data_IF_224271560453
#
_entry.id   IF_224271560453
#
_cell.length_a   1.000
_cell.length_b   1.000
_cell.length_c   1.000
_cell.angle_alpha   90.00
_cell.angle_beta   90.00
_cell.angle_gamma   90.00
#
_symmetry.space_group_name_H-M   'P 1'
#
loop_
_entity.id
_entity.type
_entity.pdbx_description
1 polymer ?
#
# COMPACT_ATOMS: atom_id res chain seq x y z
N UNK A 1 14.79 20.87 -10.16
CA UNK A 1 14.02 20.49 -9.24
C UNK A 1 12.92 19.57 -9.46
N UNK A 2 11.74 20.14 -10.28
CA UNK A 2 10.46 19.40 -11.13
C UNK A 2 11.00 18.17 -11.22
N UNK A 3 11.90 17.60 -12.47
CA UNK A 3 11.78 16.43 -12.98
C UNK A 3 12.61 15.34 -11.94
N UNK A 4 13.10 15.69 -10.65
CA UNK A 4 12.67 14.89 -9.72
C UNK A 4 11.79 14.71 -8.71
N UNK A 5 10.85 15.42 -8.69
CA UNK A 5 9.45 15.28 -7.78
C UNK A 5 8.86 14.48 -8.64
N UNK A 6 8.99 14.54 -9.82
CA UNK A 6 7.87 13.77 -11.08
C UNK A 6 8.70 12.25 -11.13
N UNK A 7 9.66 11.88 -10.77
CA UNK A 7 10.76 10.35 -10.64
C UNK A 7 10.35 10.06 -9.87
N UNK A 8 10.03 10.49 -8.19
CA UNK A 8 10.19 10.43 -6.58
C UNK A 8 8.58 9.89 -6.74
N UNK A 9 7.81 10.43 -7.70
CA UNK A 9 6.13 10.20 -7.43
C UNK A 9 5.50 10.79 -6.24
N UNK A 10 6.22 11.77 -5.96
CA UNK A 10 5.37 12.64 -4.85
C UNK A 10 4.11 12.60 -4.29
N UNK A 11 3.22 12.91 -5.18
CA UNK A 11 2.00 12.70 -4.86
C UNK A 11 1.31 11.75 -4.83
N UNK A 12 2.10 10.48 -4.17
CA UNK A 12 1.42 9.00 -4.20
C UNK A 12 2.43 8.50 -2.82
N UNK A 13 3.17 9.65 -2.04
CA UNK A 13 4.00 9.50 -0.91
C UNK A 13 3.35 9.26 0.42
N UNK A 14 1.89 10.09 0.89
CA UNK A 14 1.41 9.84 1.85
C UNK A 14 0.27 9.07 1.65
N UNK A 15 0.29 8.06 0.53
CA UNK A 15 -0.33 6.57 1.06
C UNK A 15 0.75 5.30 1.77
N UNK A 16 2.11 5.69 1.16
CA UNK A 16 2.86 5.27 1.86
C UNK A 16 2.91 5.43 3.49
N UNK A 17 3.05 6.53 3.91
CA UNK A 17 3.00 7.39 5.47
C UNK A 17 1.58 6.56 5.99
N UNK A 18 0.02 6.78 5.16
CA UNK A 18 -1.29 6.05 5.88
C UNK A 18 -0.96 4.87 6.25
N UNK A 19 -0.13 3.70 5.15
CA UNK A 19 0.19 2.79 5.34
C UNK A 19 1.13 2.19 6.84
N UNK A 20 2.37 3.07 6.97
CA UNK A 20 3.66 2.64 7.84
C UNK A 20 2.65 3.46 9.38
N UNK A 21 1.68 4.55 9.21
CA UNK A 21 0.77 4.81 10.50
C UNK A 21 -0.34 3.81 10.92
N UNK A 22 -0.66 3.26 9.84
CA UNK A 22 -1.64 2.25 10.06
C UNK A 22 -1.01 1.17 10.64
N UNK A 23 0.05 0.46 10.25
CA UNK A 23 1.09 -0.72 10.53
C UNK A 23 1.13 -0.75 11.88
N UNK A 24 2.09 0.54 12.32
CA UNK A 24 2.44 0.89 13.74
C UNK A 24 1.36 1.53 14.90
N UNK A 25 0.48 1.73 14.30
CA UNK A 25 -1.35 1.80 15.71
C UNK A 25 -1.28 0.31 15.85
N UNK A 26 -1.51 -0.60 14.55
CA UNK A 26 -1.90 -2.11 14.78
C UNK A 26 -1.05 -2.74 15.62
N UNK A 27 0.28 -2.34 15.22
CA UNK A 27 1.35 -3.10 16.14
C UNK A 27 1.61 -2.97 17.58
N UNK A 28 0.41 -1.73 18.00
CA UNK A 28 0.15 -1.30 19.49
C UNK A 28 1.09 -0.40 19.44
N UNK A 29 2.03 0.47 18.55
CA UNK A 29 2.82 1.50 18.77
C UNK A 29 1.75 2.84 18.78
N UNK A 30 2.66 4.04 20.19
CA UNK A 30 2.28 5.19 20.18
C UNK A 30 2.43 6.35 18.62
N UNK A 31 1.41 6.86 18.86
CA UNK A 31 1.56 7.84 17.70
C UNK A 31 2.43 9.12 18.06
N UNK A 32 2.88 9.35 19.15
CA UNK A 32 3.99 10.05 19.75
C UNK A 32 5.45 10.21 19.99
N UNK A 33 5.95 8.18 19.60
CA UNK A 33 6.81 7.37 19.56
C UNK A 33 7.75 7.96 18.10
N UNK A 34 9.18 8.94 18.67
CA UNK A 34 10.08 9.32 18.18
C UNK A 34 9.88 8.21 16.96
N UNK A 35 10.24 6.91 17.23
CA UNK A 35 10.16 6.28 16.13
C UNK A 35 10.18 5.91 15.03
N UNK A 36 8.61 6.47 14.98
CA UNK A 36 7.59 6.70 13.81
C UNK A 36 7.88 7.60 13.17
N UNK A 37 8.51 8.80 13.02
CA UNK A 37 9.19 9.42 12.95
C UNK A 37 10.36 9.00 11.47
N UNK A 38 11.29 8.08 12.09
CA UNK A 38 11.94 7.70 11.45
C UNK A 38 11.79 6.98 10.46
N UNK A 39 10.53 5.77 11.04
CA UNK A 39 10.37 4.62 10.33
C UNK A 39 9.67 5.56 8.65
N UNK A 40 8.82 6.47 8.93
CA UNK A 40 8.36 7.28 8.06
C UNK A 40 9.55 7.65 7.05
N UNK A 41 10.41 8.40 7.74
CA UNK A 41 11.56 8.72 6.67
C UNK A 41 12.10 7.41 5.78
N UNK A 42 12.10 6.82 7.01
CA UNK A 42 12.68 5.35 5.57
C UNK A 42 12.13 5.04 4.92
N UNK A 43 10.54 5.08 4.92
CA UNK A 43 9.58 4.19 3.76
C UNK A 43 9.84 5.37 3.03
N UNK A 44 9.53 6.90 2.97
CA UNK A 44 9.59 7.69 2.06
C UNK A 44 11.13 7.65 1.30
N UNK A 45 12.13 7.23 1.80
CA UNK A 45 13.53 6.98 1.30
C UNK A 45 13.42 5.94 0.30
N UNK A 46 12.66 4.57 0.76
CA UNK A 46 12.73 3.30 0.28
C UNK A 46 11.65 3.36 -1.02
N UNK A 47 10.15 3.89 -0.78
CA UNK A 47 9.53 4.25 -1.85
C UNK A 47 9.89 5.24 -2.91
N UNK A 48 10.71 6.17 -2.80
CA UNK A 48 11.00 7.48 -3.75
C UNK A 48 11.92 6.76 -4.20
N UNK A 49 13.20 5.60 -3.69
CA UNK A 49 14.17 5.22 -4.07
C UNK A 49 13.98 4.04 -5.54
N UNK A 50 12.95 3.37 -4.74
CA UNK A 50 12.03 2.17 -6.01
C UNK A 50 11.39 3.04 -7.02
N UNK A 51 10.67 3.85 -6.56
CA UNK A 51 10.39 4.65 -8.17
C UNK A 51 11.28 5.20 -9.34
N UNK A 52 12.46 5.99 -8.62
CA UNK A 52 13.10 6.32 -9.08
C UNK A 52 14.10 5.05 -10.22
N UNK A 53 14.25 3.97 -8.91
CA UNK A 53 14.93 2.81 -9.40
C UNK A 53 14.38 2.14 -11.10
N UNK A 54 13.14 2.32 -10.81
CA UNK A 54 11.87 1.79 -11.82
C UNK A 54 11.84 2.28 -13.06
N UNK A 55 12.33 3.81 -12.97
CA UNK A 55 12.50 4.39 -14.05
C UNK A 55 13.48 4.69 -14.76
N UNK A 56 14.87 4.16 -13.73
CA UNK A 56 16.32 4.06 -14.51
C UNK A 56 16.21 2.74 -14.77
N UNK A 57 15.32 1.55 -14.43
CA UNK A 57 16.04 0.21 -15.06
C UNK A 57 14.76 0.32 -16.58
N UNK A 58 13.80 0.62 -16.91
CA UNK A 58 12.75 1.09 -17.75
C UNK A 58 13.45 1.87 -18.76
N UNK A 59 14.50 2.68 -18.61
CA UNK A 59 15.37 3.48 -19.77
C UNK A 59 15.36 3.39 -21.15
N UNK A 60 15.90 1.86 -21.59
CA UNK A 60 15.75 1.91 -23.12
C UNK A 60 14.75 1.77 -23.45
N UNK A 61 13.23 1.41 -22.88
CA UNK A 61 12.08 0.76 -23.21
C UNK A 61 11.21 2.36 -22.89
N UNK A 62 11.43 3.25 -22.24
CA UNK A 62 11.07 4.32 -22.07
C UNK A 62 11.51 5.61 -23.07
N UNK A 63 12.20 5.30 -23.72
CA UNK A 63 13.19 6.14 -24.77
C UNK A 63 12.32 5.67 -26.13
N UNK A 64 12.17 4.72 -26.30
CA UNK A 64 10.84 4.26 -27.50
C UNK A 64 9.52 4.61 -27.41
N UNK A 65 9.25 4.58 -25.70
CA UNK A 65 7.74 4.66 -25.68
C UNK A 65 7.12 6.35 -25.17
N UNK A 66 7.81 6.75 -24.55
CA UNK A 66 8.05 7.79 -23.36
C UNK A 66 9.13 8.43 -23.40
N UNK A 67 9.08 9.25 -24.52
CA UNK A 67 10.34 9.82 -24.47
C UNK A 67 10.85 11.25 -23.12
N UNK A 68 9.19 11.49 -23.43
CA UNK A 68 8.81 13.32 -22.61
C UNK A 68 9.35 12.66 -21.12
N UNK A 69 9.70 11.51 -20.85
CA UNK A 69 9.98 11.06 -19.13
C UNK A 69 11.30 11.69 -18.85
N UNK A 70 11.35 12.20 -17.77
CA UNK A 70 12.78 12.85 -17.06
C UNK A 70 14.13 12.41 -17.55
N UNK A 71 14.09 10.68 -17.07
CA UNK A 71 16.08 10.14 -18.02
C UNK A 71 15.89 10.16 -19.30
N UNK A 72 15.30 9.69 -20.01
CA UNK A 72 14.77 9.48 -21.51
C UNK A 72 15.30 10.82 -22.10
N UNK A 73 14.22 11.90 -21.88
CA UNK A 73 14.48 13.06 -21.99
C UNK A 73 16.23 13.73 -22.09
N UNK A 74 17.22 13.35 -20.94
CA UNK A 74 18.12 13.90 -20.69
C UNK A 74 17.90 14.86 -19.52
N UNK A 75 16.92 14.91 -19.03
CA UNK A 75 16.65 15.99 -18.12
C UNK A 75 17.48 15.70 -16.65
N UNK A 76 17.70 14.16 -16.72
CA UNK A 76 18.21 13.34 -15.23
C UNK A 76 19.21 12.14 -16.10
N UNK A 77 20.33 12.27 -15.95
CA UNK A 77 21.06 11.83 -16.17
C UNK A 77 20.97 9.87 -15.39
N UNK A 78 21.15 9.11 -16.27
CA UNK A 78 21.08 7.56 -16.36
C UNK A 78 21.69 7.11 -14.76
N UNK A 79 22.71 7.61 -15.25
CA UNK A 79 23.85 6.78 -14.18
C UNK A 79 23.81 7.61 -12.63
N UNK A 80 23.08 8.55 -12.62
CA UNK A 80 22.73 9.67 -11.68
C UNK A 80 21.69 8.59 -11.07
N UNK A 81 20.53 8.68 -11.66
CA UNK A 81 19.06 8.10 -11.41
C UNK A 81 19.63 6.57 -10.86
N UNK A 82 20.47 5.56 -11.01
CA UNK A 82 20.75 4.72 -10.67
C UNK A 82 21.10 4.98 -9.19
N UNK A 83 22.83 5.59 -8.70
CA UNK A 83 23.21 6.06 -7.55
C UNK A 83 22.16 6.58 -6.66
N UNK A 84 21.51 7.65 -6.36
CA UNK A 84 20.47 8.17 -6.24
C UNK A 84 19.68 7.31 -5.67
N UNK A 85 18.87 6.20 -6.23
CA UNK A 85 17.79 5.50 -5.92
C UNK A 85 18.65 4.23 -5.07
N UNK A 86 19.84 3.55 -5.54
CA UNK A 86 20.40 2.54 -4.77
C UNK A 86 20.95 3.71 -3.39
N UNK A 87 21.67 4.51 -3.33
CA UNK A 87 21.36 5.35 -2.43
C UNK A 87 20.68 5.25 -1.55
N UNK A 88 19.40 5.60 -2.04
CA UNK A 88 17.94 5.71 -1.16
C UNK A 88 17.69 5.02 -0.46
N UNK A 89 17.23 3.83 -1.17
CA UNK A 89 17.00 1.97 -0.55
C UNK A 89 17.75 1.76 0.35
N UNK A 90 19.44 1.99 0.25
CA UNK A 90 20.10 1.65 1.30
C UNK A 90 20.40 2.49 2.56
N UNK A 91 20.34 3.84 2.50
CA UNK A 91 20.26 4.82 3.80
C UNK A 91 18.47 4.73 4.15
N UNK A 92 17.29 4.28 3.39
CA UNK A 92 16.00 4.03 4.10
C UNK A 92 16.12 2.60 4.77
N UNK A 93 17.00 2.07 4.08
CA UNK A 93 17.00 0.40 4.95
C UNK A 93 17.72 0.12 6.44
N UNK A 94 18.89 1.13 6.01
CA UNK A 94 19.71 1.11 7.54
C UNK A 94 19.14 1.56 8.86
N UNK A 95 17.99 2.99 7.98
CA UNK A 95 17.44 3.89 9.09
C UNK A 95 16.08 2.81 9.54
N UNK A 96 15.50 2.34 8.41
CA UNK A 96 14.34 1.13 9.24
C UNK A 96 14.91 0.62 10.46
N UNK A 97 15.73 -0.47 10.25
CA UNK A 97 16.84 -1.12 11.02
C UNK A 97 17.75 -1.11 12.16
N UNK A 98 17.93 0.39 12.11
CA UNK A 98 18.34 1.04 13.42
C UNK A 98 17.01 1.74 14.23
N UNK A 99 15.93 1.53 13.66
CA UNK A 99 15.00 1.88 14.55
C UNK A 99 14.03 0.99 15.00
N UNK A 100 14.34 -0.23 14.63
CA UNK A 100 13.91 -1.65 15.44
C UNK A 100 13.31 -2.60 14.63
N UNK A 101 12.96 -2.46 12.74
CA UNK A 101 12.95 -3.05 12.05
C UNK A 101 13.16 -4.39 11.89
N UNK A 102 12.54 -4.96 11.52
CA UNK A 102 13.57 -7.00 11.44
C UNK A 102 14.11 -7.00 10.15
N UNK A 103 15.05 -7.58 10.16
CA UNK A 103 16.02 -7.26 9.25
C UNK A 103 15.69 -8.24 8.26
N UNK A 104 14.96 -9.54 8.27
CA UNK A 104 14.82 -10.27 7.32
C UNK A 104 13.44 -9.56 6.47
N UNK A 105 12.66 -9.14 6.73
CA UNK A 105 11.58 -8.47 6.20
C UNK A 105 12.21 -7.56 5.54
N UNK A 106 12.94 -6.18 5.95
CA UNK A 106 13.50 -5.05 5.05
C UNK A 106 14.35 -5.95 3.94
N UNK A 107 15.12 -7.04 4.57
CA UNK A 107 15.87 -7.51 2.99
C UNK A 107 14.88 -7.75 2.69
N UNK A 108 13.74 -8.27 2.62
CA UNK A 108 12.73 -8.69 1.41
C UNK A 108 11.76 -8.09 1.08
N UNK A 109 11.67 -6.86 1.45
CA UNK A 109 11.40 -5.68 0.94
C UNK A 109 12.16 -5.24 -0.15
N UNK A 110 13.26 -4.75 0.26
CA UNK A 110 14.34 -4.41 -0.75
C UNK A 110 14.87 -5.30 -1.68
N UNK A 111 15.04 -6.75 -1.69
CA UNK A 111 14.84 -7.40 -2.62
C UNK A 111 14.01 -7.59 -3.45
N UNK A 112 12.26 -7.65 -3.45
CA UNK A 112 11.28 -7.61 -3.88
C UNK A 112 11.13 -6.20 -5.20
N UNK A 113 11.07 -4.76 -4.36
CA UNK A 113 11.69 -3.58 -5.32
C UNK A 113 12.98 -4.00 -6.14
N UNK A 114 14.01 -4.42 -5.61
CA UNK A 114 14.36 -4.63 -6.65
C UNK A 114 14.51 -5.79 -7.89
N UNK A 115 13.81 -6.56 -7.60
CA UNK A 115 13.54 -7.69 -8.43
C UNK A 115 12.56 -7.52 -9.22
N UNK A 116 11.56 -6.77 -8.74
CA UNK A 116 10.21 -6.03 -9.53
C UNK A 116 10.51 -4.99 -10.56
N UNK A 117 11.59 -3.97 -10.16
CA UNK A 117 12.18 -3.26 -11.00
C UNK A 117 13.27 -4.04 -12.36
N UNK A 118 13.93 -4.48 -11.83
CA UNK A 118 14.43 -5.54 -12.88
C UNK A 118 13.57 -6.81 -14.09
N UNK A 119 12.37 -7.02 -13.35
CA UNK A 119 11.94 -8.06 -14.24
C UNK A 119 10.58 -7.84 -14.91
N UNK A 120 10.14 -6.98 -14.01
CA UNK A 120 8.53 -6.52 -14.30
C UNK A 120 7.93 -6.92 -15.95
N UNK A 121 8.61 -6.31 -16.30
CA UNK A 121 7.97 -6.34 -18.11
C UNK A 121 8.06 -7.91 -18.87
N UNK A 122 9.04 -8.95 -18.11
CA UNK A 122 9.43 -9.78 -18.15
C UNK A 122 8.25 -10.91 -17.91
N UNK A 123 7.13 -10.93 -17.36
CA UNK A 123 6.47 -12.06 -16.47
C UNK A 123 5.17 -11.15 -16.10
N UNK A 124 3.97 -11.58 -16.41
CA UNK A 124 2.77 -11.38 -16.06
C UNK A 124 3.13 -11.34 -14.46
N UNK A 125 3.07 -12.13 -14.17
CA UNK A 125 3.14 -12.22 -12.30
C UNK A 125 3.78 -10.77 -11.62
N UNK A 126 4.28 -9.63 -11.95
CA UNK A 126 4.95 -9.39 -11.64
C UNK A 126 4.17 -8.09 -10.82
N UNK A 127 2.85 -8.00 -10.87
CA UNK A 127 1.62 -7.58 -10.79
C UNK A 127 1.65 -8.13 -8.96
N UNK A 128 1.68 -9.50 -8.87
CA UNK A 128 2.24 -9.87 -7.14
C UNK A 128 2.90 -9.65 -6.53
N UNK A 129 4.45 -9.09 -6.78
CA UNK A 129 5.35 -8.47 -6.40
C UNK A 129 5.35 -7.32 -6.15
N UNK A 130 4.46 -6.36 -6.96
CA UNK A 130 4.21 -4.79 -6.44
C UNK A 130 3.34 -5.43 -5.33
N UNK A 131 2.54 -6.05 -5.19
CA UNK A 131 1.58 -6.18 -4.19
C UNK A 131 2.10 -6.21 -2.99
N UNK A 132 3.42 -7.47 -3.16
CA UNK A 132 4.16 -7.92 -2.32
C UNK A 132 5.33 -6.70 -1.30
N UNK A 133 5.38 -6.01 -2.61
CA UNK A 133 6.30 -4.74 -1.43
C UNK A 133 5.48 -4.24 -0.82
N UNK A 134 3.89 -3.37 -0.91
CA UNK A 134 2.94 -3.39 -0.30
C UNK A 134 3.07 -3.68 1.19
N UNK A 135 2.41 -5.11 1.15
CA UNK A 135 2.49 -5.84 2.22
C UNK A 135 3.89 -5.83 3.14
N UNK A 136 5.38 -5.68 2.30
CA UNK A 136 6.27 -6.23 3.36
C UNK A 136 6.74 -4.42 3.91
N UNK A 137 6.32 -3.82 2.97
CA UNK A 137 6.49 -1.89 3.65
C UNK A 137 5.34 -2.28 4.98
N UNK A 138 4.40 -2.78 4.93
CA UNK A 138 3.72 -2.76 6.05
C UNK A 138 3.94 -3.52 7.06
N UNK A 139 4.54 -4.81 6.89
CA UNK A 139 5.17 -5.56 8.09
C UNK A 139 6.84 -5.06 8.68
N UNK A 140 7.21 -4.30 7.89
CA UNK A 140 8.24 -3.61 7.99
C UNK A 140 8.20 -2.65 9.06
N UNK A 141 7.23 -1.61 8.73
CA UNK A 141 6.44 -0.53 10.12
C UNK A 141 6.22 -1.50 11.14
N UNK A 142 5.01 -2.35 11.20
CA UNK A 142 4.72 -3.52 12.28
C UNK A 142 5.75 -3.64 13.53
N UNK A 143 6.59 -4.39 12.49
CA UNK A 143 7.93 -4.65 13.11
C UNK A 143 8.98 -4.10 13.88
N UNK A 144 8.62 -2.97 13.50
CA UNK A 144 9.70 -2.30 14.42
C UNK A 144 9.07 -1.41 15.73
N UNK A 145 7.56 -2.32 16.04
CA UNK A 145 6.94 -1.72 17.08
C UNK A 145 6.93 -2.69 18.32
N UNK A 146 6.54 -3.91 17.70
CA UNK A 146 7.21 -5.49 18.32
C UNK A 146 7.69 -6.29 17.99
N UNK A 147 8.48 -7.69 18.25
CA UNK A 147 8.80 -8.98 17.43
C UNK A 147 7.64 -9.33 17.46
N UNK A 148 7.83 -10.25 15.86
CA UNK A 148 6.85 -11.13 15.91
C UNK A 148 6.97 -12.61 16.76
N UNK A 149 5.62 -12.41 17.48
CA UNK A 149 5.37 -13.66 18.64
C UNK A 149 4.39 -14.11 18.63
N UNK A 150 4.20 -15.05 19.23
CA UNK A 150 2.97 -16.21 19.82
C UNK A 150 2.92 -15.75 21.20
N UNK A 151 1.49 -15.40 21.36
CA UNK A 151 1.24 -14.95 22.85
C UNK A 151 -0.11 -15.64 23.18
N UNK A 152 -0.52 -16.44 24.17
CA UNK A 152 -2.04 -16.49 24.24
C UNK A 152 -2.74 -15.15 24.78
N UNK A 153 -3.79 -15.19 24.30
CA UNK A 153 -4.86 -14.44 24.28
C UNK A 153 -6.54 -14.86 24.77
N UNK A 154 -6.69 -14.14 26.12
CA UNK A 154 -8.15 -14.23 26.75
C UNK A 154 -8.29 -13.36 26.32
N UNK A 155 -10.38 -13.37 25.68
CA UNK A 155 -11.19 -12.24 25.37
C UNK A 155 -12.35 -13.18 26.04
N UNK A 156 -13.08 -12.40 25.45
CA UNK A 156 -14.57 -12.82 25.87
C UNK A 156 -15.90 -12.14 24.31
N UNK A 157 -16.64 -12.96 23.92
CA UNK A 157 -17.71 -11.78 22.82
C UNK A 157 -19.09 -12.27 23.11
N UNK A 158 -19.55 -11.30 23.51
CA UNK A 158 -21.17 -11.10 23.67
C UNK A 158 -21.52 -11.18 22.54
N UNK A 159 -22.73 -11.80 22.22
CA UNK A 159 -24.00 -11.79 21.25
C UNK A 159 -25.13 -12.78 21.48
N UNK A 160 -26.26 -11.01 21.55
CA UNK A 160 -27.73 -11.85 22.25
C UNK A 160 -27.84 -12.21 23.41
N UNK A 161 -27.01 -11.14 24.13
CA UNK A 161 -26.93 -11.79 25.52
C UNK A 161 -26.08 -13.02 26.49
N UNK A 162 -25.86 -13.77 25.17
CA UNK A 162 -24.92 -15.10 25.86
C UNK A 162 -23.30 -14.73 25.49
N UNK A 163 -22.60 -14.65 26.74
CA UNK A 163 -21.26 -14.18 27.11
C UNK A 163 -20.31 -16.00 26.31
N UNK A 164 -19.58 -15.47 25.55
CA UNK A 164 -18.41 -16.92 24.43
C UNK A 164 -16.92 -16.30 25.27
N UNK A 165 -16.93 -16.92 26.00
CA UNK A 165 -15.22 -16.54 26.53
C UNK A 165 -14.33 -17.59 25.51
N UNK A 166 -13.30 -17.05 25.09
CA UNK A 166 -12.44 -17.89 24.19
C UNK A 166 -11.06 -17.75 24.94
N UNK A 167 -10.33 -18.52 25.02
CA UNK A 167 -8.85 -18.74 25.90
C UNK A 167 -8.15 -19.41 24.48
N UNK A 168 -7.20 -19.04 23.76
CA UNK A 168 -6.63 -19.52 22.52
C UNK A 168 -5.04 -19.59 22.94
N UNK A 169 -4.70 -20.74 23.02
CA UNK A 169 -3.37 -20.73 23.75
C UNK A 169 -2.24 -20.78 22.93
N UNK A 170 -2.41 -20.15 21.45
CA UNK A 170 -1.42 -19.89 20.57
C UNK A 170 -1.82 -19.04 19.49
N UNK A 171 -2.23 -17.19 19.52
CA UNK A 171 -2.71 -16.67 18.86
C UNK A 171 -1.57 -15.31 18.98
N UNK A 172 -1.80 -15.32 17.36
CA UNK A 172 -0.85 -14.04 17.40
C UNK A 172 -0.86 -12.82 18.07
N UNK A 173 0.02 -12.82 18.57
CA UNK A 173 0.59 -11.29 19.32
C UNK A 173 1.68 -10.42 18.71
N UNK A 174 1.03 -8.92 19.30
CA UNK A 174 1.84 -8.06 18.29
C UNK A 174 2.17 -7.96 16.30
N UNK A 175 2.51 -7.70 15.79
CA UNK A 175 2.76 -7.75 14.54
C UNK A 175 2.04 -8.72 13.61
N UNK A 176 1.52 -9.88 14.26
CA UNK A 176 1.11 -10.45 13.57
C UNK A 176 -0.42 -10.66 13.28
N UNK A 177 -1.32 -10.17 14.25
CA UNK A 177 -2.53 -9.21 14.44
C UNK A 177 -2.79 -8.42 13.11
N UNK A 178 -1.27 -7.46 12.63
CA UNK A 178 -1.69 -6.57 11.64
C UNK A 178 -1.29 -7.54 10.29
N UNK A 179 -1.39 -9.07 10.21
CA UNK A 179 -0.75 -9.60 8.63
C UNK A 179 -1.97 -9.40 7.68
N UNK A 180 -3.58 -9.67 8.73
CA UNK A 180 -4.86 -9.45 7.88
C UNK A 180 -4.80 -8.46 6.90
N UNK A 181 -4.59 -7.30 7.38
CA UNK A 181 -4.63 -6.01 6.90
C UNK A 181 -3.61 -5.85 5.86
N UNK A 182 -2.03 -6.15 6.33
CA UNK A 182 -1.14 -6.47 5.24
C UNK A 182 -1.61 -7.02 4.07
N UNK A 183 -1.91 -8.16 3.97
CA UNK A 183 -2.47 -9.36 3.42
C UNK A 183 -3.91 -8.86 2.39
N UNK A 184 -4.05 -7.43 3.28
CA UNK A 184 -5.64 -6.88 2.39
C UNK A 184 -4.79 -5.88 1.51
N UNK A 185 -4.02 -4.57 2.17
CA UNK A 185 -3.65 -3.80 1.38
C UNK A 185 -2.83 -4.54 -0.13
N UNK A 186 -2.19 -5.82 0.44
CA UNK A 186 -1.24 -6.52 -0.92
C UNK A 186 -2.31 -6.93 -1.45
N UNK A 187 -3.44 -7.61 -2.02
CA UNK A 187 -4.28 -7.74 -2.35
C UNK A 187 -4.75 -6.86 -3.15
N UNK A 188 -5.14 -5.95 -2.74
CA UNK A 188 -5.82 -4.53 -3.05
C UNK A 188 -4.93 -4.22 -4.31
N UNK A 189 -3.37 -3.35 -3.84
CA UNK A 189 -2.35 -3.39 -4.81
C UNK A 189 -2.40 -4.13 -5.76
N UNK A 190 -2.28 -5.28 -5.56
CA UNK A 190 -2.62 -6.81 -6.91
C UNK A 190 -3.72 -6.00 -7.68
N UNK A 191 -4.85 -5.39 -7.17
CA UNK A 191 -6.30 -5.66 -7.88
C UNK A 191 -6.04 -4.41 -8.60
N UNK A 192 -5.67 -3.87 -8.52
CA UNK A 192 -4.85 -2.36 -8.88
C UNK A 192 -4.09 -1.97 -10.12
N UNK A 193 -2.80 -3.11 -9.76
CA UNK A 193 -2.07 -2.94 -10.95
C UNK A 193 -2.13 -3.94 -12.08
N UNK A 194 -3.61 -5.05 -11.91
CA UNK A 194 -4.15 -5.55 -12.57
C UNK A 194 -5.19 -4.75 -13.81
N UNK A 195 -5.82 -3.85 -12.76
CA UNK A 195 -6.79 -3.27 -13.51
C UNK A 195 -6.35 -1.97 -14.46
N UNK A 196 -5.03 -1.59 -13.57
CA UNK A 196 -4.19 -0.80 -14.70
C UNK A 196 -3.48 -1.21 -15.71
N UNK A 197 -3.03 -2.06 -15.71
CA UNK A 197 -2.80 -3.26 -17.17
C UNK A 197 -3.63 -3.56 -18.12
N UNK A 198 -5.09 -3.27 -17.61
CA UNK A 198 -5.91 -2.89 -18.64
C UNK A 198 -6.29 -1.88 -19.49
N UNK A 199 -5.60 -0.79 -18.92
CA UNK A 199 -4.88 0.19 -20.21
C UNK A 199 -4.05 -0.06 -21.29
N UNK A 200 -3.37 -0.69 -20.88
CA UNK A 200 -2.36 -0.62 -22.40
C UNK A 200 -2.27 -1.65 -22.97
N UNK A 201 -3.52 -2.13 -23.40
CA UNK A 201 -3.41 -3.72 -24.22
C UNK A 201 -4.79 -3.34 -25.36
N UNK A 202 -5.55 -2.58 -25.03
CA UNK A 202 -6.87 -2.25 -26.02
C UNK A 202 -7.78 -3.72 -26.12
N UNK A 203 -7.70 -4.89 -25.64
CA UNK A 203 -7.97 -6.05 -25.69
C UNK A 203 -8.64 -6.29 -24.82
N UNK A 204 -10.03 -6.86 -24.35
CA UNK A 204 -10.33 -7.32 -23.24
C UNK A 204 -9.60 -8.49 -23.02
N UNK A 205 -9.32 -8.04 -21.23
CA UNK A 205 -8.49 -9.15 -20.24
C UNK A 205 -9.67 -9.60 -20.28
N UNK A 206 -9.33 -11.71 -20.53
CA UNK A 206 -10.13 -12.68 -20.15
C UNK A 206 -11.19 -12.25 -19.10
N UNK A 207 -12.49 -12.28 -18.99
CA UNK A 207 -13.52 -12.51 -18.11
C UNK A 207 -13.09 -12.69 -16.38
N UNK A 208 -12.17 -14.11 -16.38
CA UNK A 208 -11.71 -14.29 -15.56
C UNK A 208 -10.59 -13.66 -14.45
N UNK A 209 -9.97 -13.15 -15.27
CA UNK A 209 -9.10 -12.13 -14.81
C UNK A 209 -9.66 -10.80 -14.39
N UNK A 210 -10.43 -10.16 -15.05
CA UNK A 210 -11.32 -8.82 -14.85
C UNK A 210 -12.01 -9.41 -13.22
N UNK A 211 -12.41 -10.19 -12.65
CA UNK A 211 -13.11 -10.66 -11.81
C UNK A 211 -12.03 -11.00 -10.83
N UNK A 212 -11.34 -11.92 -11.05
CA UNK A 212 -9.97 -11.99 -10.00
C UNK A 212 -9.36 -10.41 -9.50
N UNK A 213 -8.90 -9.22 -10.47
CA UNK A 213 -9.08 -7.89 -10.13
C UNK A 213 -9.71 -6.98 -9.08
N UNK A 214 -11.34 -7.13 -9.80
CA UNK A 214 -12.40 -7.17 -9.33
C UNK A 214 -12.19 -7.33 -7.80
N UNK A 215 -11.98 -8.78 -7.17
CA UNK A 215 -12.50 -9.61 -6.14
C UNK A 215 -11.32 -9.10 -5.08
N UNK A 216 -9.97 -9.05 -5.47
CA UNK A 216 -8.80 -8.60 -5.06
C UNK A 216 -9.04 -6.51 -4.30
N UNK A 217 -10.08 -6.49 -5.09
CA UNK A 217 -10.04 -4.67 -4.97
C UNK A 217 -11.13 -4.86 -3.12
N UNK A 218 -12.00 -5.54 -3.21
CA UNK A 218 -12.76 -5.92 -1.80
C UNK A 218 -12.10 -6.57 -0.83
N UNK A 219 -10.92 -7.05 -1.08
CA UNK A 219 -10.75 -8.02 0.42
C UNK A 219 -10.26 -7.00 1.27
N UNK A 220 -10.09 -5.47 1.55
CA UNK A 220 -9.81 -4.48 2.35
C UNK A 220 -11.16 -4.33 3.47
N UNK A 221 -12.23 -4.50 2.65
CA UNK A 221 -13.80 -4.51 2.83
C UNK A 221 -14.23 -6.13 3.38
N UNK A 222 -13.65 -7.10 3.17
CA UNK A 222 -14.04 -8.69 3.41
C UNK A 222 -13.42 -8.34 5.16
N UNK A 223 -11.79 -8.37 5.25
CA UNK A 223 -11.09 -8.44 6.21
C UNK A 223 -11.61 -7.16 7.73
N UNK A 224 -12.29 -6.36 6.80
CA UNK A 224 -12.59 -5.23 7.98
C UNK A 224 -14.34 -5.47 8.38
N UNK A 225 -14.97 -6.13 7.61
CA UNK A 225 -16.40 -6.51 7.71
C UNK A 225 -16.30 -8.25 8.63
N UNK A 226 -15.24 -9.41 8.34
CA UNK A 226 -15.01 -10.14 9.10
C UNK A 226 -14.59 -10.45 10.55
N UNK A 227 -13.44 -8.92 10.98
CA UNK A 227 -13.53 -8.18 12.05
C UNK A 227 -14.53 -7.84 12.95
N UNK A 228 -15.00 -7.21 12.16
CA UNK A 228 -16.75 -6.03 12.54
C UNK A 228 -17.86 -7.38 13.05
N UNK A 229 -17.81 -8.61 12.40
CA UNK A 229 -18.58 -9.58 13.09
C UNK A 229 -18.37 -10.55 14.15
N UNK A 230 -17.10 -9.98 14.05
CA UNK A 230 -16.04 -10.95 15.65
C UNK A 230 -16.41 -10.01 16.82
N UNK A 231 -16.14 -9.21 16.53
CA UNK A 231 -15.80 -7.89 17.82
C UNK A 231 -16.71 -7.07 17.86
N UNK A 232 -17.77 -6.63 17.41
CA UNK A 232 -18.64 -5.88 17.22
C UNK A 232 -18.15 -4.84 16.81
N UNK A 233 -18.86 -3.71 16.28
CA UNK A 233 -18.18 -2.55 15.51
C UNK A 233 -18.82 -1.15 15.83
N UNK A 234 -18.12 -0.26 15.56
CA UNK A 234 -19.38 1.40 15.78
C UNK A 234 -19.92 1.41 14.31
N UNK A 235 -21.05 2.55 14.77
CA UNK A 235 -21.78 2.68 13.55
C UNK A 235 -20.60 3.83 12.42
N UNK A 236 -19.85 4.42 13.24
CA UNK A 236 -18.82 4.98 12.35
C UNK A 236 -18.09 4.43 11.28
N UNK A 237 -17.42 2.63 11.93
CA UNK A 237 -17.01 2.11 11.11
C UNK A 237 -17.88 1.48 9.34
N UNK A 238 -19.03 0.95 10.12
CA UNK A 238 -19.82 1.37 8.72
C UNK A 238 -19.86 1.86 7.83
N UNK A 239 -19.65 3.46 8.34
CA UNK A 239 -19.99 4.49 7.60
C UNK A 239 -18.22 4.35 6.75
N UNK A 240 -17.56 3.91 7.12
CA UNK A 240 -15.85 4.36 6.33
C UNK A 240 -16.60 2.55 5.59
N UNK A 241 -16.26 2.11 6.27
CA UNK A 241 -16.80 0.41 5.24
C UNK A 241 -17.89 1.04 3.91
N UNK A 242 -19.17 1.73 4.38
CA UNK A 242 -19.34 2.51 2.66
C UNK A 242 -18.79 2.73 2.49
N UNK A 243 -18.26 3.89 2.84
CA UNK A 243 -17.39 5.17 1.99
C UNK A 243 -16.62 4.15 0.66
N UNK A 244 -15.88 3.22 1.28
CA UNK A 244 -14.79 2.19 0.85
C UNK A 244 -15.39 1.40 -0.42
N UNK A 245 -16.83 1.03 -0.39
CA UNK A 245 -17.35 -0.08 -1.07
C UNK A 245 -17.83 1.27 -1.99
N UNK A 246 -18.50 1.59 -2.11
CA UNK A 246 -19.21 3.08 -2.72
C UNK A 246 -17.80 3.80 -3.79
N UNK A 247 -16.39 3.29 -3.35
CA UNK A 247 -14.96 3.91 -3.94
C UNK A 247 -14.92 3.24 -5.18
N UNK A 248 -14.87 1.96 -4.27
CA UNK A 248 -14.38 0.48 -5.43
C UNK A 248 -15.80 0.03 -6.28
N UNK A 249 -16.85 0.41 -5.88
CA UNK A 249 -18.16 0.56 -6.79
C UNK A 249 -17.42 1.25 -8.15
N UNK A 250 -17.52 2.43 -7.71
CA UNK A 250 -17.66 3.68 -8.61
C UNK A 250 -16.33 3.50 -9.73
N UNK A 251 -14.75 3.18 -8.87
CA UNK A 251 -13.87 2.86 -9.68
C UNK A 251 -14.10 1.35 -10.59
N UNK A 252 -14.81 0.55 -10.31
CA UNK A 252 -15.03 -0.81 -10.89
C UNK A 252 -16.01 -0.74 -11.91
N UNK A 253 -17.30 0.60 -11.81
CA UNK A 253 -17.89 0.99 -13.05
C UNK A 253 -17.19 2.04 -13.74
N UNK A 254 -16.58 2.70 -13.57
CA UNK A 254 -15.59 3.06 -14.44
C UNK A 254 -14.33 2.69 -15.43
N UNK A 255 -14.14 1.57 -14.54
CA UNK A 255 -13.21 0.80 -15.35
C UNK A 255 -13.71 -0.09 -16.96
N UNK A 256 -14.65 -0.25 -16.17
CA UNK A 256 -15.58 -0.72 -17.40
C UNK A 256 -16.26 -0.65 -19.11
N UNK A 257 -16.01 1.35 -18.89
CA UNK A 257 -16.25 2.13 -19.53
C UNK A 257 -15.12 2.25 -20.66
N UNK A 258 -13.52 1.24 -20.22
CA UNK A 258 -12.44 1.63 -20.59
C UNK A 258 -11.98 2.83 -21.38
N UNK A 259 -10.84 3.05 -22.04
CA UNK A 259 -10.12 4.18 -22.46
C UNK A 259 -9.20 4.87 -21.69
N UNK A 260 -10.13 6.33 -21.31
CA UNK A 260 -8.83 7.46 -20.23
C UNK A 260 -10.20 7.42 -18.93
N UNK A 261 -10.69 6.22 -19.17
CA UNK A 261 -11.77 5.86 -18.08
C UNK A 261 -11.38 5.53 -16.81
N UNK A 262 -10.32 4.83 -17.43
CA UNK A 262 -9.08 3.34 -16.41
C UNK A 262 -8.59 4.00 -16.12
N UNK A 263 -7.11 5.73 -16.09
CA UNK A 263 -6.27 5.94 -15.40
C UNK A 263 -7.33 6.79 -14.77
N UNK A 264 -8.42 7.20 -15.18
CA UNK A 264 -9.55 7.79 -13.70
C UNK A 264 -9.78 7.27 -12.48
N UNK A 265 -9.78 5.65 -13.10
CA UNK A 265 -10.67 5.06 -11.71
C UNK A 265 -9.33 4.58 -11.68
N UNK A 266 -7.85 4.15 -11.67
CA UNK A 266 -6.62 3.49 -11.08
C UNK A 266 -6.30 4.73 -10.16
N UNK A 267 -6.63 6.23 -10.43
CA UNK A 267 -6.28 7.37 -9.55
C UNK A 267 -7.04 6.77 -8.18
N UNK A 268 -8.04 7.32 -8.64
CA UNK A 268 -9.03 6.88 -7.19
C UNK A 268 -8.91 5.84 -6.50
N UNK A 269 -8.65 4.45 -6.78
CA UNK A 269 -8.35 3.41 -6.30
C UNK A 269 -6.52 3.61 -5.47
N UNK A 270 -5.92 3.93 -6.07
CA UNK A 270 -4.23 5.23 -5.42
C UNK A 270 -4.91 5.44 -4.54
N UNK A 271 -5.58 6.70 -4.72
CA UNK A 271 -5.73 7.40 -3.52
C UNK A 271 -7.01 6.46 -2.44
N UNK A 272 -7.80 5.63 -2.61
CA UNK A 272 -8.18 5.13 -1.44
C UNK A 272 -7.26 3.84 -0.43
N UNK A 273 -6.12 4.04 -1.07
CA UNK A 273 -5.11 3.21 -0.13
C UNK A 273 -5.52 3.94 1.20
N UNK A 274 -5.32 5.27 1.74
CA UNK A 274 -5.44 6.08 2.58
C UNK A 274 -7.00 5.25 3.64
N UNK A 275 -8.00 5.55 2.54
CA UNK A 275 -9.30 4.54 3.09
C UNK A 275 -9.26 2.95 3.63
N UNK A 276 -8.31 2.19 2.92
CA UNK A 276 -7.80 1.10 3.21
C UNK A 276 -7.60 0.91 4.68
N UNK A 277 -6.10 2.05 4.87
CA UNK A 277 -5.69 1.98 5.89
C UNK A 277 -6.64 2.63 7.23
N UNK A 278 -7.40 3.64 6.94
CA UNK A 278 -8.27 4.26 7.77
C UNK A 278 -9.29 2.60 8.41
N UNK A 279 -10.05 2.16 7.47
CA UNK A 279 -10.62 0.59 7.61
C UNK A 279 -9.66 -0.21 8.74
N UNK A 280 -8.27 -0.43 8.72
CA UNK A 280 -7.49 -0.43 9.54
C UNK A 280 -7.60 -0.67 10.97
N UNK A 281 -7.19 0.79 11.24
CA UNK A 281 -6.78 1.81 12.15
C UNK A 281 -8.59 2.23 12.76
N UNK A 282 -9.24 2.05 12.18
CA UNK A 282 -10.94 2.27 12.58
C UNK A 282 -11.05 1.47 13.83
N UNK A 283 -10.38 0.14 14.70
CA UNK A 283 -10.53 -0.82 15.76
C UNK A 283 -9.63 -0.04 16.13
N UNK A 284 -8.57 0.91 16.35
CA UNK A 284 -7.87 1.32 17.23
C UNK A 284 -7.76 3.02 17.39
N UNK A 285 -8.58 3.35 16.52
CA UNK A 285 -8.75 4.89 16.50
C UNK A 285 -9.44 5.70 15.33
N UNK A 286 -10.91 5.63 16.01
CA UNK A 286 -11.96 6.32 14.41
C UNK A 286 -11.57 7.59 14.53
N UNK A 287 -11.28 8.70 15.38
CA UNK A 287 -10.25 10.22 14.61
C UNK A 287 -9.62 10.14 13.71
N UNK A 288 -8.11 9.15 13.96
CA UNK A 288 -7.64 9.43 13.12
C UNK A 288 -8.17 8.09 11.99
N UNK A 289 -8.31 7.46 11.94
CA UNK A 289 -9.72 6.93 10.45
C UNK A 289 -9.90 7.98 9.57
N UNK A 290 -10.88 8.85 10.48
CA UNK A 290 -11.61 9.74 9.70
C UNK A 290 -10.43 10.60 9.01
N UNK A 291 -9.80 11.36 9.63
CA UNK A 291 -8.52 12.27 9.15
C UNK A 291 -7.98 11.50 8.11
N UNK A 292 -7.83 10.01 7.86
CA UNK A 292 -7.44 9.60 6.38
C UNK A 292 -8.27 9.68 5.91
N UNK A 293 -9.67 9.36 5.79
CA UNK A 293 -10.70 9.21 5.08
C UNK A 293 -10.58 10.77 3.97
N UNK A 294 -10.42 11.77 4.52
CA UNK A 294 -10.53 13.19 4.56
C UNK A 294 -9.36 13.35 3.62
N UNK A 295 -8.43 13.12 4.41
CA UNK A 295 -7.00 12.53 3.45
C UNK A 295 -6.91 12.33 1.56
N UNK A 296 -7.73 11.36 1.40
CA UNK A 296 -8.26 10.74 0.23
C UNK A 296 -8.73 11.69 -1.10
N UNK A 297 -9.63 12.54 -0.92
CA UNK A 297 -9.85 14.10 -1.65
C UNK A 297 -8.78 14.39 -2.24
N UNK A 298 -7.69 15.13 -1.28
CA UNK A 298 -6.86 15.81 -0.99
C UNK A 298 -5.28 15.01 -2.17
N UNK A 299 -5.63 13.74 -1.81
CA UNK A 299 -4.19 13.15 -2.73
C UNK A 299 -4.97 13.31 -4.09
N UNK A 300 -6.18 12.53 -4.42
CA UNK A 300 -6.56 12.81 -5.51
C UNK A 300 -6.51 14.08 -5.92
N UNK A 301 -6.70 15.51 -5.75
CA UNK A 301 -6.50 16.81 -6.23
C UNK A 301 -4.55 16.92 -6.27
N UNK A 302 -3.86 16.57 -5.58
CA UNK A 302 -2.73 16.35 -5.40
C UNK A 302 -2.10 15.69 -6.73
N UNK A 303 -2.52 14.44 -6.90
CA UNK A 303 -2.21 13.47 -7.93
C UNK A 303 -2.69 13.95 -9.33
N UNK A 304 -3.29 15.35 -9.53
CA UNK A 304 -3.64 15.91 -10.87
C UNK A 304 -2.48 16.53 -10.99
N UNK A 305 -2.21 17.55 -10.35
CA UNK A 305 -1.21 18.66 -9.95
C UNK A 305 0.50 17.76 -10.29
N UNK A 306 0.91 16.16 -9.72
CA UNK A 306 2.03 16.02 -10.06
C UNK A 306 1.34 14.76 -10.43
N UNK A 307 1.57 14.37 -11.93
CA UNK A 307 1.29 12.88 -12.44
C UNK A 307 1.94 11.62 -11.60
N UNK A 308 0.88 11.00 -11.24
CA UNK A 308 1.20 9.86 -10.60
C UNK A 308 1.41 8.62 -10.93
N UNK A 309 1.37 8.40 -12.38
CA UNK A 309 1.70 7.36 -13.52
C UNK A 309 2.26 8.17 -14.68
#
# INVERSE_FOLDING_TARGET
MRPWLHLARISNLPTAWTNVIAAWLLAGGSPFDVRLAWILLAASLIYTGGMILNDAADVEFDREHRKERPIPSGQVGVRTAWVVSCSMLFVGGVIALGYGANPAITGLLLGAIVFYDLYHKRWAGSVVVMGACRLLLYLVAASAVAPFAFASQKGALSFFGAEWHYQTDLMPAGPLLVLPYALAIGCYVVGITMAARMEHKGDALPVATSLLAFALLYTPAIVCAMRFSSTGGSPLQIVVLGVFAALVAYATQTLRKGGPAIGRAVGWLLAGIAIVDALAISTVSIQLALCFVALTPLLRLWQRWVAAT
#
